data_IF_545114813145
#
_entry.id   IF_545114813145
#
_cell.length_a   1.000
_cell.length_b   1.000
_cell.length_c   1.000
_cell.angle_alpha   90.00
_cell.angle_beta   90.00
_cell.angle_gamma   90.00
#
_symmetry.space_group_name_H-M   'P 1'
#
loop_
_entity.id
_entity.type
_entity.pdbx_description
1 polymer ?
#
# COMPACT_ATOMS: atom_id res chain seq x y z
N UNK A 1 14.65 -12.53 -5.48
CA UNK A 1 13.82 -11.63 -4.75
C UNK A 1 14.15 -11.00 -4.12
N UNK A 2 13.90 -9.88 -4.21
CA UNK A 2 14.59 -8.84 -3.08
C UNK A 2 13.39 -8.11 -2.27
N UNK A 3 13.30 -7.37 -0.75
CA UNK A 3 12.66 -7.01 -0.38
C UNK A 3 12.11 -5.53 -0.61
N UNK A 4 11.09 -4.71 -0.11
CA UNK A 4 11.07 -3.36 -0.53
C UNK A 4 9.94 -3.24 -0.15
N UNK A 5 10.73 -1.86 0.96
CA UNK A 5 9.52 -1.11 1.55
C UNK A 5 8.90 -0.03 0.62
N UNK A 6 7.43 -0.38 0.31
CA UNK A 6 6.90 0.76 -0.16
C UNK A 6 6.11 1.60 0.76
N UNK A 7 5.99 2.84 0.68
CA UNK A 7 5.36 4.08 0.96
C UNK A 7 4.00 4.21 0.36
N UNK A 8 2.65 3.88 1.01
CA UNK A 8 1.43 3.92 0.60
C UNK A 8 0.63 5.50 1.44
N UNK A 9 -0.12 6.19 0.60
CA UNK A 9 -0.96 6.80 0.66
C UNK A 9 -2.33 7.47 0.62
N UNK A 10 -3.10 7.29 1.13
CA UNK A 10 -4.53 7.96 0.64
C UNK A 10 -5.40 8.83 1.55
N UNK A 11 -5.85 8.14 2.77
CA UNK A 11 -5.89 8.61 3.82
C UNK A 11 -5.55 8.99 5.04
N UNK A 12 -4.58 7.90 4.90
CA UNK A 12 -3.77 7.32 6.03
C UNK A 12 -2.12 6.74 5.09
N UNK A 13 -1.20 7.43 5.86
CA UNK A 13 0.16 7.17 5.36
C UNK A 13 0.80 6.41 5.97
N UNK A 14 1.85 5.01 5.45
CA UNK A 14 2.26 3.84 6.12
C UNK A 14 2.89 3.19 4.95
N UNK A 15 3.75 2.00 5.66
CA UNK A 15 4.94 1.53 4.91
C UNK A 15 4.33 0.24 4.39
N UNK A 16 4.10 -0.84 3.92
CA UNK A 16 4.42 -2.21 3.39
C UNK A 16 5.41 -3.08 2.96
N UNK A 17 6.01 -3.90 3.11
CA UNK A 17 6.95 -4.70 2.30
C UNK A 17 6.29 -5.67 1.53
N UNK A 18 7.09 -5.83 0.17
CA UNK A 18 6.68 -6.42 -0.80
C UNK A 18 8.15 -7.24 -1.25
N UNK A 19 7.83 -8.25 -1.62
CA UNK A 19 8.70 -9.04 -2.39
C UNK A 19 8.97 -8.85 -4.28
N UNK A 20 9.75 -8.55 -4.68
CA UNK A 20 10.14 -7.81 -6.35
C UNK A 20 11.43 -8.11 -6.83
N UNK A 21 11.28 -8.32 -8.06
CA UNK A 21 12.59 -8.52 -8.86
C UNK A 21 13.45 -6.50 -8.84
N UNK A 22 12.73 -6.00 -8.94
CA UNK A 22 12.98 -4.65 -9.03
C UNK A 22 11.97 -3.47 -8.51
N UNK A 23 12.60 -2.21 -7.87
CA UNK A 23 12.24 -0.84 -7.41
C UNK A 23 10.82 -0.53 -8.20
N UNK A 24 10.73 -0.63 -9.73
CA UNK A 24 9.13 -0.79 -10.74
C UNK A 24 8.50 -1.54 -10.02
N UNK A 25 8.68 -2.66 -10.04
CA UNK A 25 7.73 -3.99 -9.89
C UNK A 25 7.49 -3.76 -8.34
N UNK A 26 8.02 -3.36 -7.47
CA UNK A 26 7.70 -2.74 -6.38
C UNK A 26 7.06 -2.06 -5.74
N UNK A 27 7.06 -1.31 -6.70
CA UNK A 27 5.72 -0.13 -6.73
C UNK A 27 4.63 -0.47 -7.48
N UNK A 28 5.09 -0.88 -8.39
CA UNK A 28 3.45 -1.86 -9.25
C UNK A 28 2.35 -2.80 -7.85
N UNK A 29 2.77 -3.24 -7.63
CA UNK A 29 2.62 -4.04 -6.89
C UNK A 29 1.98 -3.63 -5.03
N UNK A 30 2.82 -2.12 -5.00
CA UNK A 30 2.21 -1.18 -3.97
C UNK A 30 0.94 -0.60 -4.31
N UNK A 31 0.87 -0.46 -5.88
CA UNK A 31 -0.21 0.92 -6.34
C UNK A 31 -1.71 -0.78 -6.39
N UNK A 32 -1.55 -1.78 -6.94
CA UNK A 32 -1.85 -3.16 -7.20
C UNK A 32 -3.14 -3.30 -5.71
N UNK A 33 -1.81 -3.40 -4.52
CA UNK A 33 -2.53 -3.67 -3.04
C UNK A 33 -3.13 -2.41 -2.48
N UNK A 34 -2.82 -1.16 -3.03
CA UNK A 34 -3.28 0.10 -2.26
C UNK A 34 -5.03 -0.02 -3.53
N UNK A 35 -5.15 -0.14 -4.69
CA UNK A 35 -6.24 -0.11 -5.48
C UNK A 35 -7.43 -0.98 -4.85
N UNK A 36 -6.40 -2.56 -4.52
CA UNK A 36 -7.40 -3.45 -4.56
C UNK A 36 -8.09 -3.53 -2.65
N UNK A 37 -7.22 -3.16 -1.98
CA UNK A 37 -6.88 -3.14 -0.29
C UNK A 37 -7.37 -1.54 0.25
N UNK A 38 -6.98 -0.82 -0.23
CA UNK A 38 -6.93 0.68 0.70
C UNK A 38 -5.53 0.79 1.84
N UNK A 39 -5.07 2.03 2.21
CA UNK A 39 -4.33 1.46 3.43
C UNK A 39 -4.60 1.02 5.02
N UNK A 40 -6.09 1.60 4.62
CA UNK A 40 -6.72 0.87 6.32
C UNK A 40 -6.70 -0.79 6.22
N UNK A 41 -6.94 -1.81 5.21
CA UNK A 41 -6.62 -2.98 5.40
C UNK A 41 -5.41 -3.30 5.03
N UNK A 42 -4.47 -2.78 4.64
CA UNK A 42 -3.13 -3.44 4.69
C UNK A 42 -2.54 -3.08 5.65
N UNK A 43 -2.42 -1.27 6.40
CA UNK A 43 -1.88 -1.26 7.71
C UNK A 43 -2.61 -1.92 9.15
N UNK A 44 -3.90 -1.98 9.04
CA UNK A 44 -4.41 -2.34 10.16
C UNK A 44 -5.28 -4.15 9.83
N UNK A 45 -4.72 -5.13 9.56
CA UNK A 45 -5.58 -6.29 9.44
C UNK A 45 -5.99 -6.94 10.64
N UNK A 46 -7.33 -6.60 10.62
CA UNK A 46 -8.00 -7.11 12.39
C UNK A 46 -9.35 -7.16 11.31
N UNK A 47 -10.28 -8.69 12.16
CA UNK A 47 -11.51 -8.50 11.93
C UNK A 47 -12.30 -7.54 13.17
N UNK A 48 -13.06 -7.34 12.37
CA UNK A 48 -14.20 -6.18 13.17
C UNK A 48 -13.67 -4.90 14.36
N UNK A 49 -13.27 -3.75 13.37
CA UNK A 49 -14.00 -2.85 13.55
C UNK A 49 -14.25 -1.65 12.55
N UNK A 50 -15.54 -1.62 12.72
CA UNK A 50 -16.65 -0.70 11.86
C UNK A 50 -16.07 -0.23 10.32
N UNK A 51 -17.15 -0.69 9.33
CA UNK A 51 -17.45 0.05 8.45
C UNK A 51 -16.43 1.17 7.25
N UNK A 52 -15.39 0.91 6.76
CA UNK A 52 -15.07 1.66 6.08
C UNK A 52 -15.77 1.54 4.70
N UNK A 53 -16.67 2.57 4.10
CA UNK A 53 -17.11 2.33 2.75
C UNK A 53 -16.52 2.86 2.11
N UNK A 54 -15.21 2.42 1.27
CA UNK A 54 -14.40 3.05 0.81
C UNK A 54 -14.91 3.03 -0.34
N UNK A 55 -15.93 3.39 -0.95
CA UNK A 55 -16.42 3.95 -2.40
C UNK A 55 -15.62 5.44 -2.68
N UNK A 56 -14.30 5.99 -2.23
CA UNK A 56 -14.29 7.37 -2.49
C UNK A 56 -13.46 7.32 -3.70
N UNK A 57 -14.39 7.33 -4.67
CA UNK A 57 -14.16 8.07 -5.98
C UNK A 57 -13.18 9.55 -5.39
N UNK A 58 -12.36 10.45 -5.61
CA UNK A 58 -12.03 11.31 -5.14
C UNK A 58 -10.74 11.08 -3.82
N UNK A 59 -9.87 11.45 -3.84
CA UNK A 59 -8.68 12.20 -4.50
C UNK A 59 -7.54 12.26 -4.32
N UNK A 60 -6.56 11.54 -3.55
CA UNK A 60 -5.14 11.89 -3.23
C UNK A 60 -4.97 10.17 -2.67
N UNK A 61 -4.65 9.18 -3.83
CA UNK A 61 -3.40 8.22 -3.41
C UNK A 61 -2.86 8.14 -4.08
N UNK A 62 -1.34 8.20 -3.47
CA UNK A 62 -0.30 7.84 -3.91
C UNK A 62 1.29 6.73 -3.33
N UNK A 63 1.87 6.18 -4.41
CA UNK A 63 3.16 5.88 -3.99
C UNK A 63 4.01 6.75 -3.90
N UNK A 64 4.44 7.15 -2.66
CA UNK A 64 5.00 7.90 -2.11
C UNK A 64 6.87 7.61 -1.93
N UNK A 65 6.79 6.67 -1.58
CA UNK A 65 8.26 5.63 -1.82
C UNK A 65 8.77 4.48 -1.87
N UNK A 66 9.24 3.76 -2.61
CA UNK A 66 10.08 2.53 -2.79
C UNK A 66 11.61 2.40 -2.15
N UNK A 67 12.41 1.49 -1.43
CA UNK A 67 13.86 1.46 -0.51
C UNK A 67 13.51 -0.48 -0.94
N UNK A 68 14.85 -0.53 -1.48
CA UNK A 68 15.58 -1.89 -0.95
C UNK A 68 15.68 -2.22 0.29
N UNK A 69 15.00 -3.42 0.67
CA UNK A 69 15.95 -3.95 2.30
C UNK A 69 16.83 -4.97 2.26
N UNK A 70 17.66 -4.98 2.94
CA UNK A 70 18.59 -5.68 2.77
C UNK A 70 18.77 -6.64 3.61
#
# INVERSE_FOLDING_TARGET
MNKYRVGLYEEIGGWIVVEAESKEQAKDIGEELLNEHGCDKLFYPQGDLTKYYGNHKHGDRSVEGCEEIK
#
